data_IF_187600795716
#
_entry.id   IF_187600795716
#
_cell.length_a   1.000
_cell.length_b   1.000
_cell.length_c   1.000
_cell.angle_alpha   90.00
_cell.angle_beta   90.00
_cell.angle_gamma   90.00
#
_symmetry.space_group_name_H-M   'P 1'
#
loop_
_entity.id
_entity.type
_entity.pdbx_description
1 polymer ?
#
# COMPACT_ATOMS: atom_id res chain seq x y z
N UNK A 1 13.26 0.10 -24.66
CA UNK A 1 12.19 0.48 -23.09
C UNK A 1 12.27 -0.77 -22.45
N UNK A 2 12.80 -0.70 -21.26
CA UNK A 2 12.34 -1.71 -20.42
C UNK A 2 11.17 -1.49 -19.07
N UNK A 3 10.12 -2.30 -19.10
CA UNK A 3 9.43 -2.35 -17.78
C UNK A 3 9.72 -1.34 -16.52
N UNK A 4 10.92 -2.03 -16.30
CA UNK A 4 11.59 -1.16 -14.91
C UNK A 4 11.42 0.33 -14.89
N UNK A 5 11.81 1.08 -16.34
CA UNK A 5 11.28 2.10 -16.31
C UNK A 5 10.08 2.80 -16.53
N UNK A 6 9.02 1.83 -16.14
CA UNK A 6 7.60 2.59 -15.65
C UNK A 6 7.08 2.19 -14.77
N UNK A 7 8.23 1.47 -13.94
CA UNK A 7 7.63 1.11 -12.25
C UNK A 7 8.16 2.91 -11.52
N UNK A 8 6.96 3.29 -10.75
CA UNK A 8 6.72 3.95 -9.44
C UNK A 8 7.74 3.54 -8.20
N UNK A 9 9.00 3.85 -8.41
CA UNK A 9 9.49 3.18 -6.86
C UNK A 9 9.48 4.63 -5.55
N UNK A 10 8.40 5.41 -5.85
CA UNK A 10 8.39 6.76 -5.17
C UNK A 10 8.13 6.42 -3.57
N UNK A 11 7.64 5.16 -3.53
CA UNK A 11 6.66 4.36 -2.30
C UNK A 11 7.56 3.04 -1.64
N UNK A 12 7.40 3.05 -0.13
CA UNK A 12 7.79 1.01 -0.11
C UNK A 12 6.51 0.65 0.15
N UNK A 13 6.90 -0.84 -0.35
CA UNK A 13 5.53 -2.06 -0.07
C UNK A 13 5.80 -2.14 1.30
N UNK A 14 4.32 -2.37 1.80
CA UNK A 14 3.56 -1.81 3.06
C UNK A 14 3.94 -3.07 3.70
N UNK A 15 3.76 -3.31 5.38
CA UNK A 15 4.22 -4.55 5.73
C UNK A 15 3.20 -5.26 6.65
N UNK A 16 2.90 -6.59 6.76
CA UNK A 16 1.25 -6.99 7.35
C UNK A 16 1.01 -6.55 9.49
N UNK A 17 2.41 -5.60 9.48
CA UNK A 17 2.17 -5.34 10.74
C UNK A 17 1.78 -3.83 10.77
N UNK A 18 1.66 -2.97 9.55
CA UNK A 18 1.42 -1.37 9.28
C UNK A 18 -0.46 -0.94 10.15
N UNK A 19 -0.58 -0.28 9.88
CA UNK A 19 -1.77 0.20 10.63
C UNK A 19 -2.83 0.30 8.87
N UNK A 20 -3.81 0.25 9.25
CA UNK A 20 -4.90 0.65 8.37
C UNK A 20 -5.11 2.50 8.22
N UNK A 21 -4.86 2.86 9.40
CA UNK A 21 -4.99 4.04 9.54
C UNK A 21 -3.72 5.12 8.87
N UNK A 22 -2.62 4.46 9.01
CA UNK A 22 -1.49 5.28 8.72
C UNK A 22 -1.44 4.93 7.38
N UNK A 23 -2.00 3.84 6.52
CA UNK A 23 -2.93 4.12 5.04
C UNK A 23 -3.52 4.88 4.64
N UNK A 24 -4.60 5.00 5.37
CA UNK A 24 -5.49 6.16 5.53
C UNK A 24 -5.37 7.20 4.88
N UNK A 25 -4.45 7.83 5.61
CA UNK A 25 -3.53 9.23 5.50
C UNK A 25 -2.38 8.83 4.25
N UNK A 26 -2.06 7.87 4.16
CA UNK A 26 -0.95 7.86 3.04
C UNK A 26 -1.96 7.80 1.09
N UNK A 27 -3.11 7.22 1.07
CA UNK A 27 -3.96 7.25 -0.23
C UNK A 27 -4.97 8.73 -0.03
N UNK A 28 -4.84 9.55 1.32
CA UNK A 28 -5.20 11.23 0.87
C UNK A 28 -3.59 11.94 0.69
N UNK A 29 -2.56 11.75 0.30
CA UNK A 29 -1.62 12.28 0.32
C UNK A 29 -0.98 11.85 -0.97
N UNK A 30 -1.68 10.70 -1.71
CA UNK A 30 -0.99 10.26 -3.04
C UNK A 30 -1.87 10.03 -3.90
N UNK A 31 -1.78 10.29 -4.82
CA UNK A 31 -3.00 9.65 -5.99
C UNK A 31 -2.32 8.23 -6.68
N UNK A 32 -2.13 7.61 -5.72
CA UNK A 32 -2.19 6.06 -6.08
C UNK A 32 -3.18 5.64 -5.47
N UNK A 33 -3.53 4.38 -6.52
CA UNK A 33 -5.54 3.80 -6.62
C UNK A 33 -4.55 1.92 -5.68
N UNK A 34 -3.56 1.56 -5.33
CA UNK A 34 -3.04 0.39 -5.44
C UNK A 34 -1.82 0.59 -4.37
N UNK A 35 -1.41 0.11 -3.64
CA UNK A 35 -0.28 0.16 -2.69
C UNK A 35 0.31 -1.56 -2.18
N UNK A 36 1.42 -2.08 -2.85
CA UNK A 36 1.73 -3.43 -2.61
C UNK A 36 2.16 -4.05 -1.00
N UNK A 37 1.61 -4.85 -0.88
CA UNK A 37 2.04 -5.31 0.54
C UNK A 37 3.03 -6.80 0.79
N UNK A 38 3.92 -6.65 1.32
CA UNK A 38 4.95 -7.75 1.64
C UNK A 38 5.52 -8.17 2.80
N UNK A 39 5.58 -9.48 2.73
CA UNK A 39 6.31 -9.63 4.05
C UNK A 39 7.90 -10.63 4.15
N UNK A 40 8.96 -10.15 5.26
CA UNK A 40 10.19 -10.00 4.77
C UNK A 40 10.86 -10.07 2.97
N UNK A 41 9.92 -9.35 2.43
CA UNK A 41 10.66 -9.55 0.94
C UNK A 41 9.77 -10.12 -0.01
N UNK A 42 9.01 -10.88 0.21
CA UNK A 42 8.01 -11.67 -0.24
C UNK A 42 6.84 -10.62 -0.86
N UNK A 43 6.13 -11.13 -1.72
CA UNK A 43 4.99 -10.36 -2.45
C UNK A 43 4.06 -11.18 -1.18
N UNK A 44 2.91 -10.29 -1.04
CA UNK A 44 1.66 -10.49 -0.26
C UNK A 44 0.26 -10.92 -1.06
N UNK A 45 -0.07 -9.37 -1.90
CA UNK A 45 -0.41 -9.02 -2.64
C UNK A 45 -0.98 -7.57 -2.41
N UNK A 46 -1.66 -6.76 -2.87
CA UNK A 46 -1.89 -5.63 -2.57
C UNK A 46 -3.09 -5.02 -2.21
N UNK A 47 -3.55 -4.04 -1.75
CA UNK A 47 -4.37 -3.03 -1.33
C UNK A 47 -4.86 -1.90 -1.82
N UNK A 48 -6.42 -1.73 -2.03
CA UNK A 48 -6.76 -0.85 -2.88
C UNK A 48 -7.33 0.39 -2.00
N UNK A 49 -7.02 1.42 -2.55
CA UNK A 49 -7.76 2.61 -1.69
C UNK A 49 -9.37 2.33 -0.86
N UNK A 50 -9.69 2.21 -2.24
CA UNK A 50 -11.41 1.51 -1.75
C UNK A 50 -11.58 0.41 -0.68
N UNK A 51 -10.67 -0.15 -0.39
CA UNK A 51 -10.90 -0.95 0.54
C UNK A 51 -10.47 -0.44 2.13
N UNK A 52 -9.13 0.02 1.43
CA UNK A 52 -8.60 1.05 3.28
C UNK A 52 -9.91 1.92 3.57
N UNK A 53 -10.55 2.30 3.05
CA UNK A 53 -11.89 3.60 3.55
C UNK A 53 -13.07 2.58 3.94
N UNK A 54 -13.10 1.42 3.78
CA UNK A 54 -14.08 0.19 4.45
C UNK A 54 -13.54 -0.26 5.69
N UNK A 55 -12.17 -0.41 6.02
CA UNK A 55 -11.59 -0.40 7.43
C UNK A 55 -11.41 0.56 8.56
N UNK A 56 -11.84 -0.25 9.69
CA UNK A 56 -11.47 0.22 11.07
C UNK A 56 -9.88 0.51 10.99
N UNK A 57 -9.40 2.16 10.99
CA UNK A 57 -8.01 2.79 11.38
C UNK A 57 -7.13 2.07 12.32
N UNK A 58 -7.87 1.24 13.08
CA UNK A 58 -6.92 0.92 14.27
C UNK A 58 -6.53 -0.94 13.96
N UNK A 59 -7.06 -1.20 13.00
CA UNK A 59 -6.50 -2.32 12.78
C UNK A 59 -5.27 -2.82 11.86
N UNK A 60 -5.17 -3.72 11.53
CA UNK A 60 -3.29 -3.92 10.99
C UNK A 60 -3.85 -4.54 9.87
N UNK A 61 -3.38 -4.52 8.67
CA UNK A 61 -2.95 -5.15 7.46
C UNK A 61 -2.94 -6.54 7.61
#
# INVERSE_FOLDING_TARGET
>A
MQLQDFIINDIKPLKITDKIGDLQMLFNQLTYSHIPIQNEGVYMGCVSETDVHCFDSAVSI
#
